data_IF_233801952575
#
_entry.id   IF_233801952575
#
_cell.length_a   1.000
_cell.length_b   1.000
_cell.length_c   1.000
_cell.angle_alpha   90.00
_cell.angle_beta   90.00
_cell.angle_gamma   90.00
#
_symmetry.space_group_name_H-M   'P 1'
#
loop_
_entity.id
_entity.type
_entity.pdbx_description
1 polymer ?
#
# COMPACT_ATOMS: atom_id res chain seq x y z
N UNK A 1 1.64 -7.63 -5.99
CA UNK A 1 2.25 -7.03 -7.34
C UNK A 1 2.84 -6.19 -7.60
N UNK A 2 3.48 -5.51 -7.89
CA UNK A 2 4.07 -4.10 -7.59
C UNK A 2 3.66 -3.48 -9.03
N UNK A 3 3.76 -4.24 -10.33
CA UNK A 3 3.34 -3.96 -11.35
C UNK A 3 1.62 -3.85 -11.97
N UNK A 4 1.17 -5.09 -11.52
CA UNK A 4 -0.60 -5.37 -12.09
C UNK A 4 -0.96 -4.44 -11.07
N UNK A 5 -0.47 -4.28 -9.89
CA UNK A 5 -1.80 -3.36 -9.36
C UNK A 5 -1.44 -2.04 -9.52
N UNK A 6 -0.25 -1.37 -9.75
CA UNK A 6 0.01 0.28 -9.68
C UNK A 6 -0.16 0.21 -11.54
N UNK A 7 0.04 -0.20 -12.37
CA UNK A 7 -0.66 -0.41 -14.12
C UNK A 7 -2.09 -0.43 -13.63
N UNK A 8 -2.90 -1.08 -13.17
CA UNK A 8 -4.29 -0.93 -13.13
C UNK A 8 -4.99 0.18 -12.53
N UNK A 9 -4.79 0.66 -11.75
CA UNK A 9 -4.72 1.99 -11.07
C UNK A 9 -4.30 3.17 -12.18
N UNK A 10 -3.56 3.09 -12.98
CA UNK A 10 -2.74 4.13 -13.78
C UNK A 10 -3.99 3.47 -15.15
N UNK A 11 -4.65 2.70 -15.39
CA UNK A 11 -5.64 2.45 -16.17
C UNK A 11 -6.76 2.78 -16.39
N UNK A 12 -7.19 3.08 -14.76
CA UNK A 12 -8.45 2.93 -14.40
C UNK A 12 -8.55 4.78 -13.89
N UNK A 13 -7.12 5.53 -14.19
CA UNK A 13 -7.14 6.71 -13.52
C UNK A 13 -7.73 7.24 -12.42
N UNK A 14 -7.23 5.77 -11.45
CA UNK A 14 -6.93 6.11 -9.82
C UNK A 14 -6.17 7.24 -9.60
N UNK A 15 -6.08 8.38 -8.68
CA UNK A 15 -5.39 9.36 -8.42
C UNK A 15 -5.41 9.37 -6.94
N UNK A 16 -5.66 8.00 -6.24
CA UNK A 16 -5.43 8.68 -4.66
C UNK A 16 -5.34 6.77 -4.37
N UNK A 17 -4.09 6.32 -3.96
CA UNK A 17 -3.61 5.04 -3.56
C UNK A 17 -3.62 5.07 -1.99
N UNK A 18 -4.01 4.85 -0.96
CA UNK A 18 -3.77 4.74 -0.24
C UNK A 18 -2.48 3.29 0.41
N UNK A 19 -2.27 3.07 1.36
CA UNK A 19 -1.64 1.66 1.69
C UNK A 19 -1.64 0.57 0.55
N UNK A 20 -1.02 -0.20 -0.05
CA UNK A 20 -1.01 -1.00 -1.28
C UNK A 20 -1.80 -2.43 -0.37
N UNK A 21 -1.08 -2.47 0.66
CA UNK A 21 -1.08 -3.71 1.82
C UNK A 21 -2.58 -3.97 2.37
N UNK A 22 -3.11 -2.54 2.75
CA UNK A 22 -4.49 -2.42 3.53
C UNK A 22 -3.78 -2.33 5.08
N UNK A 23 -3.06 -2.64 4.94
CA UNK A 23 -2.52 -2.51 6.81
C UNK A 23 -2.78 -1.67 7.37
N UNK A 24 -3.85 -1.42 8.70
CA UNK A 24 -4.60 -0.30 9.42
C UNK A 24 -5.53 -0.04 8.87
N UNK A 25 -6.24 0.15 7.60
CA UNK A 25 -7.61 0.83 7.19
C UNK A 25 -8.46 -0.75 6.82
N UNK A 26 -7.73 -1.39 5.75
CA UNK A 26 -9.04 -2.60 5.09
C UNK A 26 -8.22 -3.89 5.54
N UNK A 27 -6.86 -4.12 5.72
CA UNK A 27 -6.17 -5.13 6.60
C UNK A 27 -6.01 -5.42 7.93
N UNK A 28 -5.86 -6.16 8.86
CA UNK A 28 -5.39 -5.76 9.85
C UNK A 28 -5.68 -7.21 10.61
N UNK A 29 -4.67 -7.40 11.27
CA UNK A 29 -4.40 -8.90 12.02
C UNK A 29 -4.51 -8.97 13.49
N UNK A 30 -5.29 -10.02 13.61
CA UNK A 30 -5.95 -11.12 15.21
C UNK A 30 -4.91 -11.85 15.91
N UNK A 31 -4.41 -10.47 16.86
CA UNK A 31 -3.14 -11.33 17.66
C UNK A 31 -3.71 -12.52 18.75
N UNK A 32 -2.89 -13.15 19.33
CA UNK A 32 -3.12 -13.94 19.99
C UNK A 32 -3.87 -13.97 21.19
N UNK A 33 -3.99 -13.11 21.90
CA UNK A 33 -4.89 -12.39 22.95
C UNK A 33 -6.49 -11.74 22.54
N UNK A 34 -6.51 -11.90 21.41
CA UNK A 34 -7.77 -10.90 20.85
C UNK A 34 -7.67 -10.19 20.29
N UNK A 35 -6.66 -9.43 20.80
CA UNK A 35 -6.78 -7.64 19.93
C UNK A 35 -6.16 -7.78 18.29
N UNK A 36 -7.04 -6.76 18.21
CA UNK A 36 -6.53 -6.31 16.39
C UNK A 36 -5.29 -5.14 16.23
N UNK A 37 -4.51 -5.82 15.81
CA UNK A 37 -3.62 -4.84 15.34
C UNK A 37 -3.20 -4.74 13.70
N UNK A 38 -2.39 -3.59 13.41
CA UNK A 38 -2.93 -3.45 11.84
C UNK A 38 -2.03 -3.90 10.72
N UNK A 39 -0.78 -4.83 11.41
CA UNK A 39 -0.28 -5.48 10.33
C UNK A 39 -0.09 -6.48 11.33
N UNK A 40 0.67 -7.96 10.80
CA UNK A 40 0.72 -9.00 11.55
C UNK A 40 2.55 -8.67 12.47
N UNK A 41 3.33 -8.01 11.41
CA UNK A 41 4.51 -7.30 12.04
C UNK A 41 4.34 -6.61 12.92
N UNK A 42 3.62 -5.85 13.32
CA UNK A 42 3.37 -4.83 14.33
C UNK A 42 2.46 -5.72 15.46
N UNK A 43 2.59 -6.95 15.60
CA UNK A 43 2.48 -8.00 17.07
C UNK A 43 3.10 -7.30 18.26
N UNK A 44 2.45 -7.06 19.23
CA UNK A 44 3.57 -6.27 20.46
C UNK A 44 3.42 -4.91 20.25
N UNK A 45 3.50 -3.86 19.49
CA UNK A 45 2.74 -2.47 19.21
C UNK A 45 1.57 -2.03 19.85
N UNK A 46 1.55 -2.38 21.11
CA UNK A 46 0.09 -1.88 21.66
C UNK A 46 -0.55 -0.76 21.40
N UNK A 47 0.03 0.35 21.56
CA UNK A 47 -0.33 1.80 20.79
C UNK A 47 -0.92 1.94 19.98
N UNK A 48 -0.99 0.80 18.60
CA UNK A 48 -1.21 1.16 17.38
C UNK A 48 -2.29 -0.32 17.57
N UNK A 49 -2.38 -0.60 18.74
CA UNK A 49 -3.84 -1.39 18.16
C UNK A 49 -5.30 -0.62 17.67
N UNK A 50 -5.88 -1.46 17.43
CA UNK A 50 -7.14 -0.47 16.37
C UNK A 50 -8.33 -1.42 17.18
N UNK A 51 -8.51 -2.40 17.98
CA UNK A 51 -9.59 -2.62 18.55
C UNK A 51 -9.19 -4.07 19.55
N UNK A 52 -9.89 -4.94 19.39
CA UNK A 52 -10.29 -6.36 20.57
C UNK A 52 -11.60 -6.95 19.77
N UNK A 53 -11.96 -8.57 19.49
CA UNK A 53 -12.11 -9.48 18.82
C UNK A 53 -13.66 -9.29 19.78
N UNK A 54 -13.71 -9.66 20.99
CA UNK A 54 -15.12 -9.44 21.38
C UNK A 54 -15.44 -8.47 22.23
N UNK A 55 -15.09 -6.71 21.80
CA UNK A 55 -15.38 -5.92 22.06
C UNK A 55 -15.50 -4.46 21.06
N UNK A 56 -14.53 -4.66 19.74
CA UNK A 56 -14.76 -3.80 18.74
C UNK A 56 -16.09 -3.86 18.12
N UNK A 57 -16.59 -3.07 17.45
CA UNK A 57 -17.53 -3.18 16.33
C UNK A 57 -16.59 -3.68 14.57
N UNK A 58 -16.40 -4.55 14.37
CA UNK A 58 -15.34 -4.70 12.81
C UNK A 58 -15.75 -3.65 12.09
N UNK A 59 -17.11 -3.08 11.79
CA UNK A 59 -16.93 -1.73 10.84
C UNK A 59 -16.29 -1.05 10.77
N UNK A 60 -15.92 -0.07 12.20
CA UNK A 60 -15.38 0.50 13.04
C UNK A 60 -13.93 0.92 13.43
N UNK A 61 -13.15 -0.12 13.30
CA UNK A 61 -12.04 -0.54 13.92
C UNK A 61 -11.06 1.18 13.72
N UNK A 62 -10.50 1.52 14.34
CA UNK A 62 -9.40 2.46 14.47
C UNK A 62 -8.54 2.37 13.09
N UNK A 63 -8.52 3.12 12.50
CA UNK A 63 -7.31 3.27 10.71
C UNK A 63 -6.25 3.78 11.67
N UNK A 64 -5.20 3.31 11.27
CA UNK A 64 -3.69 4.07 11.16
C UNK A 64 -3.54 4.59 10.37
N UNK A 65 -3.14 5.61 9.82
CA UNK A 65 -2.75 6.81 8.96
C UNK A 65 -1.17 6.98 9.31
N UNK A 66 -0.29 6.77 7.75
CA UNK A 66 0.59 7.04 7.65
C UNK A 66 1.05 8.85 7.94
N UNK A 67 2.13 8.76 8.20
CA UNK A 67 2.84 10.30 8.64
C UNK A 67 3.98 10.34 7.86
N UNK A 68 4.98 11.77 8.63
CA UNK A 68 6.40 11.97 8.41
C UNK A 68 6.46 12.48 7.21
N UNK A 69 7.57 12.17 6.56
CA UNK A 69 7.81 12.81 5.29
C UNK A 69 7.04 12.74 3.87
N UNK A 70 5.98 11.22 4.17
CA UNK A 70 5.06 11.02 3.16
C UNK A 70 3.78 11.25 3.42
N UNK A 71 3.80 12.53 3.90
CA UNK A 71 2.19 13.03 4.32
C UNK A 71 2.55 14.54 3.11
N UNK A 72 3.72 14.86 2.68
CA UNK A 72 4.33 15.67 1.58
C UNK A 72 4.87 15.36 0.52
N UNK A 73 5.29 14.17 0.26
CA UNK A 73 5.49 13.63 -0.69
C UNK A 73 5.20 13.32 -2.23
N UNK A 74 5.86 13.69 -3.07
CA UNK A 74 5.60 14.10 -4.66
C UNK A 74 4.83 12.52 -5.23
N UNK A 75 5.15 11.49 -4.66
CA UNK A 75 4.36 9.91 -4.86
C UNK A 75 3.27 9.16 -4.09
N UNK A 76 3.41 9.99 -2.98
CA UNK A 76 2.22 9.07 -2.05
C UNK A 76 1.25 8.25 -2.82
N UNK A 77 0.70 9.00 -4.03
CA UNK A 77 -0.74 8.41 -4.20
C UNK A 77 -0.48 7.65 -5.20
N UNK A 78 0.70 7.39 -5.55
CA UNK A 78 1.22 6.50 -6.04
C UNK A 78 1.60 4.65 -5.41
N UNK A 79 2.12 5.05 -3.71
CA UNK A 79 2.80 4.06 -2.99
C UNK A 79 2.15 3.68 -2.46
N UNK A 80 1.12 4.95 -1.56
CA UNK A 80 0.54 4.68 -0.38
C UNK A 80 1.23 5.18 0.59
N UNK A 81 2.46 5.44 0.89
CA UNK A 81 3.46 5.10 1.78
C UNK A 81 4.22 4.44 2.38
N UNK A 82 3.67 3.04 0.75
CA UNK A 82 5.00 1.29 1.17
C UNK A 82 4.47 0.75 2.46
N UNK A 83 5.08 0.89 3.33
CA UNK A 83 5.38 -0.12 5.04
C UNK A 83 4.03 1.00 5.59
N UNK A 84 3.87 0.72 6.57
CA UNK A 84 3.30 1.43 7.65
C UNK A 84 4.27 0.94 8.50
N UNK A 85 4.45 -0.15 8.94
CA UNK A 85 5.29 -0.78 10.24
C UNK A 85 7.10 0.31 9.90
N UNK A 86 7.13 0.41 8.83
CA UNK A 86 8.36 0.88 8.18
C UNK A 86 8.29 2.29 8.34
N UNK A 87 7.37 3.01 8.24
CA UNK A 87 6.79 4.57 8.49
C UNK A 87 6.48 5.26 9.49
N UNK A 88 5.96 3.98 10.76
CA UNK A 88 5.77 4.39 12.08
C UNK A 88 7.52 4.00 12.58
N UNK A 89 7.79 2.86 12.13
CA UNK A 89 9.13 2.98 12.84
C UNK A 89 10.66 3.52 12.43
N UNK A 90 10.55 3.82 11.25
CA UNK A 90 11.51 5.00 10.46
C UNK A 90 13.01 3.93 10.92
N UNK A 91 12.96 2.72 10.42
CA UNK A 91 14.31 2.08 10.96
C UNK A 91 15.65 2.51 10.41
N UNK A 92 15.37 2.95 9.56
CA UNK A 92 16.71 3.39 8.00
C UNK A 92 17.24 4.87 8.51
N UNK A 93 18.20 5.07 8.88
CA UNK A 93 18.69 6.85 8.68
C UNK A 93 18.10 7.61 7.25
N UNK A 94 17.84 8.56 7.32
CA UNK A 94 17.71 10.00 6.08
C UNK A 94 18.16 9.10 4.64
N UNK A 95 19.58 8.92 4.41
CA UNK A 95 20.03 8.76 3.32
C UNK A 95 19.43 7.39 2.71
N UNK A 96 19.12 6.07 3.47
CA UNK A 96 18.20 4.93 3.44
C UNK A 96 16.97 5.45 3.26
N UNK A 97 16.06 6.07 3.98
CA UNK A 97 14.86 6.53 3.38
C UNK A 97 14.72 7.35 2.43
N UNK A 98 15.70 7.92 1.79
CA UNK A 98 16.32 8.81 0.50
C UNK A 98 15.83 7.90 -0.53
N UNK A 99 16.99 6.79 -0.45
CA UNK A 99 17.21 5.50 -1.72
C UNK A 99 16.00 4.55 -1.72
N UNK A 100 15.27 4.71 -0.97
CA UNK A 100 14.17 3.61 -0.64
C UNK A 100 12.82 4.39 -1.84
N UNK A 101 12.71 5.86 -1.32
CA UNK A 101 12.28 6.69 -2.15
C UNK A 101 12.38 6.98 -3.47
N UNK A 102 13.51 7.05 -3.82
CA UNK A 102 14.02 6.92 -5.52
C UNK A 102 14.03 5.84 -5.91
N UNK A 103 14.32 4.38 -5.30
CA UNK A 103 13.59 3.26 -5.70
C UNK A 103 11.70 2.80 -6.32
N UNK A 104 11.12 3.59 -5.30
CA UNK A 104 9.76 3.73 -5.67
C UNK A 104 9.80 4.71 -6.29
N UNK A 105 10.30 5.37 -6.92
CA UNK A 105 10.05 6.54 -7.92
C UNK A 105 10.67 6.06 -9.53
N UNK A 106 11.63 5.50 -9.25
CA UNK A 106 11.75 4.63 -10.16
C UNK A 106 10.92 4.00 -10.96
N UNK A 107 10.53 2.72 -9.89
CA UNK A 107 9.24 2.08 -10.44
C UNK A 107 8.02 2.78 -11.04
N UNK A 108 7.68 3.38 -10.44
CA UNK A 108 6.59 4.66 -10.97
C UNK A 108 7.11 5.11 -12.17
N UNK A 109 8.17 6.09 -12.67
CA UNK A 109 8.57 6.25 -13.28
C UNK A 109 8.54 5.30 -15.13
N UNK A 110 9.21 4.22 -14.81
CA UNK A 110 8.87 2.78 -15.57
C UNK A 110 7.57 2.26 -15.87
N UNK A 111 6.59 2.83 -14.88
CA UNK A 111 5.46 1.80 -15.29
C UNK A 111 4.73 3.13 -16.04
N UNK A 112 4.65 5.01 -15.71
CA UNK A 112 4.27 5.67 -16.57
C UNK A 112 4.93 5.89 -18.19
N UNK A 113 6.32 5.43 -18.18
CA UNK A 113 6.87 5.28 -19.87
C UNK A 113 6.33 3.68 -20.67
N UNK A 114 5.55 2.61 -19.74
CA UNK A 114 5.12 1.47 -20.30
C UNK A 114 3.36 2.07 -20.71
N UNK A 115 3.19 2.59 -19.96
CA UNK A 115 1.11 3.00 -19.67
C UNK A 115 0.77 3.22 -21.16
N UNK A 116 1.30 3.94 -22.43
CA UNK A 116 0.63 4.02 -23.84
C UNK A 116 0.97 2.84 -24.18
N UNK A 117 1.60 1.94 -24.22
CA UNK A 117 2.27 0.38 -24.70
C UNK A 117 1.04 -0.36 -24.23
N UNK A 118 0.97 -0.11 -22.75
CA UNK A 118 0.08 -1.05 -22.35
C UNK A 118 -1.64 -0.73 -22.82
N UNK A 119 -1.65 0.73 -22.85
CA UNK A 119 -3.18 1.27 -23.59
C UNK A 119 -3.36 0.70 -25.22
N UNK A 120 -2.20 0.72 -26.13
CA UNK A 120 -2.38 0.12 -27.17
C UNK A 120 -2.37 -1.13 -27.29
N UNK A 121 -2.29 -2.16 -26.59
CA UNK A 121 -2.54 -3.57 -26.51
C UNK A 121 -3.88 -3.97 -26.23
N UNK A 122 -4.69 -3.23 -25.22
CA UNK A 122 -5.61 -3.32 -24.68
C UNK A 122 -6.58 -2.54 -26.10
N UNK A 123 -6.20 -1.49 -26.76
CA UNK A 123 -7.31 -0.66 -28.03
C UNK A 123 -7.03 -2.18 -28.81
N UNK A 124 -5.93 -2.83 -28.99
CA UNK A 124 -5.49 -4.05 -30.17
C UNK A 124 -6.47 -5.19 -29.95
N UNK A 125 -6.72 -5.15 -28.59
CA UNK A 125 -7.25 -6.64 -28.14
C UNK A 125 -6.83 -7.95 -27.80
N UNK A 126 -5.62 -7.21 -27.45
CA UNK A 126 -4.55 -8.73 -27.31
C UNK A 126 -4.45 -8.79 -25.75
N UNK A 127 -4.89 -7.79 -24.90
CA UNK A 127 -4.98 -7.58 -23.42
C UNK A 127 -6.55 -7.24 -22.90
N UNK A 128 -6.87 -7.50 -22.14
CA UNK A 128 -8.14 -6.44 -21.15
C UNK A 128 -7.82 -5.94 -19.93
N UNK A 129 -8.55 -5.06 -19.69
CA UNK A 129 -8.00 -4.39 -18.61
C UNK A 129 -8.57 -4.76 -17.18
N UNK A 130 -9.23 -6.09 -17.83
CA UNK A 130 -10.02 -7.26 -16.76
C UNK A 130 -8.74 -7.90 -16.50
N UNK A 131 -7.66 -8.58 -17.29
CA UNK A 131 -6.47 -9.08 -16.84
C UNK A 131 -5.94 -8.59 -15.76
N UNK A 132 -5.47 -7.37 -15.07
CA UNK A 132 -4.98 -6.68 -14.01
C UNK A 132 -5.79 -6.87 -12.68
N UNK A 133 -6.91 -7.73 -12.83
CA UNK A 133 -7.71 -7.67 -11.68
C UNK A 133 -7.04 -8.09 -10.70
N UNK A 134 -6.78 -8.18 -9.47
CA UNK A 134 -6.00 -8.72 -7.93
C UNK A 134 -6.49 -8.66 -7.11
N UNK A 135 -6.82 -9.61 -5.94
CA UNK A 135 -7.24 -9.29 -4.40
C UNK A 135 -6.10 -8.12 -4.01
N UNK A 136 -6.86 -6.65 -4.12
CA UNK A 136 -6.54 -5.96 -2.94
C UNK A 136 -6.55 -6.12 -1.39
N UNK A 137 -5.58 -5.15 -1.03
CA UNK A 137 -5.38 -5.21 0.36
C UNK A 137 -5.17 -6.61 1.26
N UNK A 138 -4.69 -7.32 0.65
CA UNK A 138 -4.48 -8.86 0.97
C UNK A 138 -3.05 -8.89 1.90
N UNK A 139 -2.90 -7.87 2.81
CA UNK A 139 -1.52 -7.83 3.47
C UNK A 139 -0.12 -8.12 2.64
N UNK A 140 -0.09 -8.24 1.65
CA UNK A 140 1.08 -8.03 1.67
C UNK A 140 2.17 -7.36 0.47
N UNK A 141 3.20 -6.77 1.12
CA UNK A 141 4.01 -5.49 0.59
C UNK A 141 3.82 -5.32 -0.95
N UNK A 142 3.12 -4.83 -1.23
CA UNK A 142 2.83 -4.54 -3.05
C UNK A 142 3.93 -3.49 -3.39
N UNK A 143 4.66 -3.01 -2.58
CA UNK A 143 5.49 -2.14 -3.27
C UNK A 143 6.98 -1.91 -2.57
N UNK A 144 8.02 -2.10 -3.36
CA UNK A 144 9.22 -3.04 -3.03
C UNK A 144 9.80 -1.46 -2.39
#
# INVERSE_FOLDING_TARGET
YPFIDTMQDMLLGRTHSPLRCGSGFENYSIVQDGHIAPCPCMAGMKDYYCGDIATSDPKNLRKIDIGGECNECDIRDFCGGRCLYSNITMPWSKEGRRLVYESVKNLKTAMEVQLPRVKRLIADGKITVGQFNHVKYNGCEIIP
#
